data_IF_621988268895
#
_entry.id   IF_621988268895
#
_cell.length_a   1.000
_cell.length_b   1.000
_cell.length_c   1.000
_cell.angle_alpha   90.00
_cell.angle_beta   90.00
_cell.angle_gamma   90.00
#
_symmetry.space_group_name_H-M   'P 1'
#
loop_
_entity.id
_entity.type
_entity.pdbx_description
1 polymer ?
#
# COMPACT_ATOMS: atom_id res chain seq x y z
N UNK A 1 1.25 8.60 17.10
CA UNK A 1 0.99 8.50 15.28
C UNK A 1 2.34 8.11 14.94
N UNK A 2 3.13 7.15 14.17
CA UNK A 2 3.66 7.06 13.43
C UNK A 2 3.06 7.16 11.47
N UNK A 3 4.30 7.66 11.02
CA UNK A 3 4.12 7.27 9.23
C UNK A 3 4.51 6.67 8.81
N UNK A 4 3.82 6.21 8.31
CA UNK A 4 3.35 4.76 6.84
C UNK A 4 3.34 5.53 5.48
N UNK A 5 4.31 4.42 4.90
CA UNK A 5 4.92 4.59 3.64
C UNK A 5 4.35 3.87 2.90
N UNK A 6 3.58 3.87 1.67
CA UNK A 6 2.84 3.09 0.45
C UNK A 6 3.66 3.31 -0.77
N UNK A 7 3.94 2.55 -1.66
CA UNK A 7 4.49 2.50 -2.34
C UNK A 7 3.95 1.57 -3.48
N UNK A 8 3.47 1.95 -5.21
CA UNK A 8 2.94 1.05 -5.63
C UNK A 8 2.94 2.13 -7.15
N UNK A 9 3.03 1.03 -8.00
CA UNK A 9 3.50 1.91 -9.45
C UNK A 9 4.12 3.36 -9.63
N UNK A 10 4.91 3.16 -8.88
CA UNK A 10 5.97 4.31 -9.04
C UNK A 10 5.43 5.35 -8.31
N UNK A 11 4.38 5.77 -6.81
CA UNK A 11 3.59 6.74 -6.47
C UNK A 11 4.36 6.13 -4.86
N UNK A 12 4.10 7.20 -4.22
CA UNK A 12 4.48 7.14 -2.73
C UNK A 12 3.01 8.09 -2.16
N UNK A 13 2.30 7.01 -1.50
CA UNK A 13 1.27 7.66 -0.01
C UNK A 13 2.15 7.80 1.24
N UNK A 14 1.82 8.86 1.72
CA UNK A 14 2.05 8.75 2.71
C UNK A 14 1.52 9.14 3.88
N UNK A 15 0.92 8.37 5.50
CA UNK A 15 -0.11 8.98 6.15
C UNK A 15 0.23 8.83 7.48
N UNK A 16 -0.04 9.54 8.23
CA UNK A 16 0.00 9.40 10.18
C UNK A 16 -1.15 8.69 10.51
N UNK A 17 -0.99 7.71 11.21
CA UNK A 17 -1.84 6.57 11.88
C UNK A 17 -0.96 6.15 13.26
N UNK A 18 -1.94 5.45 14.28
CA UNK A 18 -1.57 4.44 15.24
C UNK A 18 -1.67 2.56 14.84
N UNK A 19 -2.01 2.49 13.56
CA UNK A 19 -1.78 1.23 13.09
C UNK A 19 -1.55 1.17 11.47
N UNK A 20 -0.78 0.41 10.83
CA UNK A 20 -1.12 0.35 9.58
C UNK A 20 -2.31 0.20 8.61
N UNK A 21 -2.95 -0.63 9.26
CA UNK A 21 -4.27 -1.22 9.01
C UNK A 21 -4.92 0.36 8.09
N UNK A 22 -5.18 1.28 9.49
CA UNK A 22 -6.03 2.50 9.28
C UNK A 22 -5.80 3.39 8.13
N UNK A 23 -4.68 3.31 7.59
CA UNK A 23 -4.40 4.04 6.09
C UNK A 23 -3.82 2.67 4.88
N UNK A 24 -4.40 1.75 5.19
CA UNK A 24 -3.98 1.12 4.42
C UNK A 24 -5.03 0.78 2.52
N UNK A 25 -6.22 1.18 3.66
CA UNK A 25 -7.45 1.76 2.68
C UNK A 25 -7.52 2.60 1.60
N UNK A 26 -6.87 3.81 2.82
CA UNK A 26 -6.49 4.83 1.93
C UNK A 26 -5.25 4.84 0.86
N UNK A 27 -4.72 4.40 1.06
CA UNK A 27 -3.34 3.59 0.55
C UNK A 27 -4.17 2.75 -0.66
N UNK A 28 -5.08 1.79 -0.56
CA UNK A 28 -5.54 1.44 -2.02
C UNK A 28 -6.26 2.69 -2.78
N UNK A 29 -7.28 2.97 -2.45
CA UNK A 29 -8.16 4.25 -2.85
C UNK A 29 -7.01 4.94 -4.26
N UNK A 30 -5.70 5.61 -3.33
CA UNK A 30 -5.29 6.46 -3.76
C UNK A 30 -3.86 6.11 -4.94
N UNK A 31 -3.63 4.75 -4.80
CA UNK A 31 -2.58 4.25 -5.23
C UNK A 31 -2.73 2.56 -6.83
N UNK A 32 -4.28 2.27 -5.93
CA UNK A 32 -4.34 1.22 -6.69
C UNK A 32 -5.77 1.30 -7.86
N UNK A 33 -6.70 1.56 -6.96
CA UNK A 33 -8.22 1.83 -7.18
C UNK A 33 -8.69 3.11 -8.30
N UNK A 34 -7.81 4.01 -8.08
CA UNK A 34 -7.30 5.36 -9.12
C UNK A 34 -6.91 4.52 -10.15
N UNK A 35 -6.21 3.91 -10.80
CA UNK A 35 -4.72 2.96 -11.26
C UNK A 35 -5.50 2.19 -12.05
N UNK A 36 -6.03 1.98 -13.36
CA UNK A 36 -6.83 1.50 -14.54
C UNK A 36 -5.78 0.46 -14.89
N UNK A 37 -3.92 0.30 -14.54
CA UNK A 37 -3.38 -0.80 -14.72
C UNK A 37 -2.95 -1.78 -13.77
N UNK A 38 -3.71 -1.00 -12.43
CA UNK A 38 -3.91 -2.13 -11.18
C UNK A 38 -4.16 -3.24 -11.10
N UNK A 39 -3.43 -4.32 -10.97
CA UNK A 39 -3.75 -5.78 -10.43
C UNK A 39 -3.87 -6.25 -9.33
N UNK A 40 -4.03 -7.41 -9.12
CA UNK A 40 -3.84 -8.06 -8.09
C UNK A 40 -3.28 -8.84 -7.44
N UNK A 41 -2.79 -8.55 -6.39
CA UNK A 41 -1.36 -8.11 -5.24
C UNK A 41 -1.70 -8.16 -3.45
N UNK A 42 -0.28 -8.07 -3.30
CA UNK A 42 -0.52 -8.02 -1.78
C UNK A 42 0.32 -6.60 -1.19
N UNK A 43 -0.26 -6.09 -0.21
CA UNK A 43 1.22 -5.43 0.36
C UNK A 43 2.35 -6.14 1.15
N UNK A 44 3.81 -5.81 1.25
CA UNK A 44 4.73 -6.30 1.45
C UNK A 44 5.51 -5.40 2.55
N UNK A 45 5.86 -5.62 3.55
CA UNK A 45 6.60 -4.93 4.58
C UNK A 45 7.61 -4.44 3.62
N UNK A 46 8.34 -3.15 3.81
CA UNK A 46 9.84 -2.41 3.38
C UNK A 46 10.19 -1.69 4.87
N UNK A 47 10.55 -2.71 5.46
CA UNK A 47 10.96 -2.32 7.08
C UNK A 47 9.42 -1.57 7.71
N UNK A 48 10.06 -0.40 8.89
CA UNK A 48 9.33 -0.79 10.01
C UNK A 48 7.69 -0.19 9.73
N UNK A 49 7.55 0.65 8.42
CA UNK A 49 6.60 1.28 8.78
C UNK A 49 6.42 1.48 7.17
N UNK A 50 6.84 1.07 6.42
CA UNK A 50 6.92 0.73 4.83
C UNK A 50 6.03 -0.58 4.43
N UNK A 51 5.61 -0.15 3.00
CA UNK A 51 4.97 -0.74 2.14
C UNK A 51 4.68 -0.90 1.08
N UNK A 52 5.18 -1.86 -0.15
CA UNK A 52 5.40 -1.90 -1.11
C UNK A 52 4.60 -2.93 -1.34
N UNK A 53 3.53 -2.36 -2.95
CA UNK A 53 2.78 -3.43 -3.80
C UNK A 53 3.70 -4.48 -4.86
N UNK A 54 3.00 -5.82 -3.98
CA UNK A 54 3.70 -6.70 -5.34
C UNK A 54 2.67 -7.11 -6.00
N UNK A 55 2.46 -7.27 -7.63
CA UNK A 55 1.61 -7.95 -8.18
C UNK A 55 1.66 -9.54 -7.85
N UNK A 56 0.05 -10.42 -7.63
CA UNK A 56 0.77 -11.83 -7.69
C UNK A 56 -0.85 -12.75 -7.16
N UNK A 57 -1.02 -13.40 -7.71
CA UNK A 57 -1.83 -14.21 -7.00
C UNK A 57 -0.97 -15.55 -5.92
N UNK A 58 -1.42 -14.97 -4.76
CA UNK A 58 -1.05 -14.98 -3.15
C UNK A 58 -1.69 -16.10 -2.98
N UNK A 59 -2.65 -16.25 -3.39
CA UNK A 59 -3.46 -16.76 -2.45
C UNK A 59 -4.31 -18.44 -3.44
N UNK A 60 -3.69 -18.32 -3.91
CA UNK A 60 -3.75 -19.75 -5.11
C UNK A 60 -3.51 -21.01 -4.09
#
# INVERSE_FOLDING_TARGET
MITFTFKAYGKTFKAKAEKGLDVMEKANKELLWSNPVSKDGAWFEEGTTGYKWVEGNFFD
#
